data_IF_236426995900
#
_entry.id   IF_236426995900
#
_cell.length_a   1.000
_cell.length_b   1.000
_cell.length_c   1.000
_cell.angle_alpha   90.00
_cell.angle_beta   90.00
_cell.angle_gamma   90.00
#
_symmetry.space_group_name_H-M   'P 1'
#
loop_
_entity.id
_entity.type
_entity.pdbx_description
1 polymer ?
#
# COMPACT_ATOMS: atom_id res chain seq x y z
N UNK A 1 12.24 15.01 -9.35
CA UNK A 1 11.21 14.45 -9.42
C UNK A 1 10.42 13.11 -8.70
N UNK A 2 9.83 12.97 -7.66
CA UNK A 2 9.28 12.42 -6.92
C UNK A 2 7.61 12.40 -6.81
N UNK A 3 7.22 11.68 -7.88
CA UNK A 3 5.66 11.78 -8.01
C UNK A 3 5.20 10.14 -7.70
N UNK A 4 6.02 9.88 -6.05
CA UNK A 4 4.83 8.78 -5.72
C UNK A 4 3.57 8.93 -4.66
N UNK A 5 2.45 8.67 -5.89
CA UNK A 5 1.10 9.01 -5.49
C UNK A 5 0.82 8.07 -4.42
N UNK A 6 1.14 8.10 -3.00
CA UNK A 6 0.61 7.39 -1.51
C UNK A 6 -0.36 6.97 -2.03
N UNK A 7 -0.27 5.54 -2.34
CA UNK A 7 -1.63 4.33 -2.29
C UNK A 7 -1.89 4.75 -0.78
N UNK A 8 -3.08 4.88 -0.58
CA UNK A 8 -3.21 4.59 1.45
C UNK A 8 -2.51 3.59 1.45
N UNK A 9 -2.31 3.35 3.48
CA UNK A 9 -1.81 2.11 3.29
C UNK A 9 -2.88 1.73 3.71
N UNK A 10 -4.01 1.89 4.05
CA UNK A 10 -5.11 1.39 4.43
C UNK A 10 -5.68 -0.03 3.50
N UNK A 11 -5.26 0.84 1.93
CA UNK A 11 -5.33 0.30 0.45
C UNK A 11 -5.11 -0.54 0.36
N UNK A 12 -3.86 -0.50 0.59
CA UNK A 12 -2.44 -1.70 0.38
C UNK A 12 -2.80 -2.95 1.61
N UNK A 13 -3.38 -2.77 2.57
CA UNK A 13 -3.20 -3.50 3.88
C UNK A 13 -4.52 -4.19 3.43
N UNK A 14 -5.69 -3.56 2.95
CA UNK A 14 -7.04 -4.22 2.59
C UNK A 14 -6.48 -5.47 1.44
N UNK A 15 -5.75 -5.06 0.36
CA UNK A 15 -5.46 -5.48 -0.81
C UNK A 15 -4.55 -6.99 -0.55
N UNK A 16 -4.06 -6.88 0.71
CA UNK A 16 -3.06 -7.78 1.05
C UNK A 16 -3.94 -8.85 2.06
N UNK A 17 -4.67 -8.14 2.73
CA UNK A 17 -5.86 -9.03 3.38
C UNK A 17 -6.82 -9.98 2.54
N UNK A 18 -6.92 -9.07 1.61
CA UNK A 18 -7.68 -10.02 0.66
C UNK A 18 -7.14 -11.12 0.01
N UNK A 19 -6.18 -10.91 -0.49
CA UNK A 19 -4.87 -12.33 -0.86
C UNK A 19 -4.86 -12.79 0.46
N UNK A 20 -4.89 -12.78 1.51
CA UNK A 20 -4.73 -14.11 2.76
C UNK A 20 -6.02 -14.43 3.07
N UNK A 21 -6.65 -14.31 2.84
CA UNK A 21 -8.27 -14.80 2.73
C UNK A 21 -8.46 -15.85 1.76
N UNK A 22 -7.88 -15.68 0.91
CA UNK A 22 -8.17 -16.37 -0.53
C UNK A 22 -8.22 -16.45 -2.12
N UNK A 23 -8.08 -14.83 -1.93
CA UNK A 23 -8.73 -14.00 -3.04
C UNK A 23 -8.00 -14.04 -3.86
N UNK A 24 -8.30 -14.39 -5.39
CA UNK A 24 -6.95 -14.27 -6.35
C UNK A 24 -6.84 -13.37 -6.65
N UNK A 25 -5.34 -12.64 -6.97
CA UNK A 25 -4.79 -11.43 -7.75
C UNK A 25 -5.29 -11.15 -8.81
N UNK A 26 -5.92 -11.63 -9.34
CA UNK A 26 -7.32 -10.89 -10.75
C UNK A 26 -8.38 -10.00 -10.17
N UNK A 27 -8.94 -10.42 -8.77
CA UNK A 27 -10.32 -10.32 -8.21
C UNK A 27 -9.82 -8.99 -7.42
N UNK A 28 -8.85 -9.17 -6.75
CA UNK A 28 -8.49 -8.04 -5.57
C UNK A 28 -8.16 -6.72 -6.84
N UNK A 29 -7.52 -6.95 -7.70
CA UNK A 29 -6.78 -5.52 -8.66
C UNK A 29 -8.53 -5.37 -9.13
N UNK A 30 -9.26 -5.97 -9.47
CA UNK A 30 -10.39 -5.42 -9.79
C UNK A 30 -10.94 -5.16 -9.20
N UNK A 31 -11.23 -5.37 -7.54
CA UNK A 31 -12.05 -4.87 -6.49
C UNK A 31 -11.87 -3.54 -5.82
N UNK A 32 -10.18 -3.27 -5.87
CA UNK A 32 -9.25 -2.07 -6.00
C UNK A 32 -9.18 -1.18 -6.57
N UNK A 33 -9.49 -1.46 -7.91
CA UNK A 33 -8.92 -0.44 -9.20
C UNK A 33 -7.36 -0.58 -9.32
N UNK A 34 -6.82 -1.30 -8.82
CA UNK A 34 -5.29 -1.58 -9.26
C UNK A 34 -4.76 -2.14 -10.08
N UNK A 35 -3.45 -1.39 -11.16
CA UNK A 35 -2.75 -2.80 -11.82
C UNK A 35 -2.13 -4.48 -11.00
N UNK A 36 -1.86 -5.41 -11.66
CA UNK A 36 -1.76 -6.17 -11.08
C UNK A 36 0.22 -6.67 -10.79
N UNK A 37 0.66 -5.63 -11.85
CA UNK A 37 2.43 -5.32 -11.23
C UNK A 37 2.41 -4.08 -10.03
N UNK A 38 0.92 -3.18 -9.39
CA UNK A 38 1.18 -2.61 -8.35
C UNK A 38 0.52 -4.01 -6.70
N UNK A 39 0.22 -4.79 -7.13
CA UNK A 39 -0.10 -5.85 -6.79
C UNK A 39 0.68 -6.71 -5.89
N UNK A 40 1.41 -7.02 -7.00
CA UNK A 40 3.31 -8.14 -6.90
C UNK A 40 3.91 -7.15 -6.25
N UNK A 41 4.39 -6.03 -6.60
CA UNK A 41 5.19 -5.02 -6.08
C UNK A 41 4.99 -5.08 -4.51
N UNK A 42 4.13 -4.89 -3.89
CA UNK A 42 3.11 -5.15 -2.48
C UNK A 42 3.39 -6.75 -1.58
N UNK A 43 3.37 -7.56 -2.64
CA UNK A 43 3.62 -8.70 -2.22
C UNK A 43 4.95 -9.41 -1.88
N UNK A 44 5.51 -8.77 -3.17
CA UNK A 44 7.42 -8.35 -3.17
C UNK A 44 7.47 -7.86 -1.59
N UNK A 45 7.52 -6.68 -1.63
CA UNK A 45 7.95 -6.22 -0.36
C UNK A 45 7.34 -6.98 0.98
N UNK A 46 6.35 -7.09 0.98
CA UNK A 46 5.81 -8.29 2.18
C UNK A 46 6.86 -9.45 2.23
N UNK A 47 7.39 -9.68 1.38
CA UNK A 47 8.16 -11.30 1.22
C UNK A 47 9.16 -10.66 1.80
N UNK A 48 10.27 -9.79 1.13
CA UNK A 48 11.45 -9.56 1.18
C UNK A 48 11.46 -8.37 2.73
N UNK A 49 10.75 -7.55 3.39
CA UNK A 49 10.85 -6.90 4.19
C UNK A 49 10.15 -7.46 5.44
N UNK A 50 9.32 -8.93 5.14
CA UNK A 50 8.34 -9.35 6.40
C UNK A 50 7.36 -8.70 7.41
N UNK A 51 7.01 -6.93 6.90
CA UNK A 51 5.97 -6.51 7.06
C UNK A 51 5.82 -5.61 5.77
N UNK A 52 4.26 -4.79 5.69
CA UNK A 52 3.85 -4.15 4.38
C UNK A 52 4.45 -2.63 5.05
N UNK A 53 4.61 -2.51 6.15
CA UNK A 53 5.89 -1.29 6.23
C UNK A 53 7.07 -0.86 5.48
N UNK A 54 6.83 -0.74 4.39
CA UNK A 54 8.16 0.30 4.18
C UNK A 54 8.77 0.97 4.97
N UNK A 55 10.08 0.66 5.38
CA UNK A 55 10.71 1.08 6.40
C UNK A 55 10.19 2.93 6.92
N UNK A 56 9.28 2.59 7.69
CA UNK A 56 8.68 3.87 7.83
C UNK A 56 9.69 4.70 9.19
N UNK A 57 10.73 5.01 8.09
CA UNK A 57 11.82 6.09 8.52
C UNK A 57 11.11 7.43 8.47
N UNK A 58 9.88 7.58 7.47
CA UNK A 58 9.84 8.86 7.45
C UNK A 58 8.27 9.18 8.04
N UNK A 59 8.03 9.66 9.49
CA UNK A 59 7.12 10.25 10.31
C UNK A 59 6.01 10.90 9.56
N UNK A 60 4.89 10.51 9.67
CA UNK A 60 4.10 10.34 9.61
C UNK A 60 3.24 11.72 9.75
N UNK A 61 2.75 13.06 8.96
CA UNK A 61 1.61 13.70 8.78
C UNK A 61 1.39 14.59 9.30
N UNK A 62 2.01 15.77 8.96
CA UNK A 62 1.40 17.33 8.86
C UNK A 62 1.03 17.40 10.43
N UNK A 63 1.06 18.42 11.25
CA UNK A 63 0.49 19.52 11.68
C UNK A 63 0.49 20.75 10.85
N UNK A 64 -0.33 20.80 9.97
CA UNK A 64 -0.96 22.22 9.46
C UNK A 64 -1.18 23.09 10.83
N UNK A 65 -0.50 23.95 11.24
CA UNK A 65 -1.05 25.28 12.28
C UNK A 65 -0.85 26.66 10.97
N UNK A 66 -1.97 26.53 10.28
CA UNK A 66 -1.59 27.86 9.36
C UNK A 66 -1.95 29.42 11.12
N UNK A 67 -0.85 30.25 11.22
CA UNK A 67 -1.10 31.51 11.68
C UNK A 67 -1.24 32.33 11.33
N UNK A 68 -2.88 33.21 11.83
CA UNK A 68 -3.18 34.46 11.24
C UNK A 68 -2.21 35.28 11.46
#
# INVERSE_FOLDING_TARGET
>A
MSKAGSYSYDLQRKALAALARGERKIDVCRMFGISRNTLDLWIQRKAETGDVQAITHYQQGARHKITD
#
